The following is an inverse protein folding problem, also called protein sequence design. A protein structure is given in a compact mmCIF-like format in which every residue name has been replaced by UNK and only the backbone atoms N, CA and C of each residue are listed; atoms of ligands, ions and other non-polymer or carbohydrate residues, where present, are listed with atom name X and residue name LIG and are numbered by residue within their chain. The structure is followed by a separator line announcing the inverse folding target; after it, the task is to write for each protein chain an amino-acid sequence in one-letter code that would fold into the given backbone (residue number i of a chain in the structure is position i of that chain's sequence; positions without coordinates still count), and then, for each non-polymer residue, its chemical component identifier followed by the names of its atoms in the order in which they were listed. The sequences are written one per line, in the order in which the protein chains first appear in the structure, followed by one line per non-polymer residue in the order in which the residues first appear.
data_IF_839150858487
#
_entry.id   IF_839150858487
#
_cell.length_a   1.000
_cell.length_b   1.000
_cell.length_c   1.000
_cell.angle_alpha   90.00
_cell.angle_beta   90.00
_cell.angle_gamma   90.00
#
_symmetry.space_group_name_H-M   'P 1'
#
loop_
_entity.id
_entity.type
_entity.pdbx_description
1 polymer ?
#
# COMPACT_ATOMS: atom_id res chain seq x y z
N UNK A 1 -10.73 -18.88 16.47
CA UNK A 1 -11.26 -18.22 15.10
C UNK A 1 -11.70 -19.51 13.96
N UNK A 2 -12.95 -19.05 13.36
CA UNK A 2 -12.82 -20.61 12.45
C UNK A 2 -12.18 -20.19 11.51
N UNK A 3 -11.09 -21.48 11.52
CA UNK A 3 -10.18 -22.05 10.36
C UNK A 3 -10.98 -21.93 9.09
N UNK A 4 -10.63 -20.77 8.24
CA UNK A 4 -11.38 -21.14 6.88
C UNK A 4 -10.30 -21.03 5.75
N UNK A 5 -10.08 -22.16 4.85
CA UNK A 5 -9.10 -22.00 3.81
C UNK A 5 -9.71 -20.96 2.52
N UNK A 6 -8.58 -20.78 1.60
CA UNK A 6 -8.80 -19.59 0.71
C UNK A 6 -10.14 -19.97 -0.38
N UNK A 7 -10.05 -21.54 -0.30
CA UNK A 7 -11.66 -22.13 -1.26
C UNK A 7 -12.29 -22.20 -0.54
N UNK A 8 -12.81 -21.54 0.18
CA UNK A 8 -14.08 -21.37 1.59
C UNK A 8 -14.98 -19.93 1.58
N UNK A 9 -13.58 -18.84 1.25
CA UNK A 9 -14.38 -17.92 0.82
C UNK A 9 -14.87 -17.47 -0.58
N UNK A 10 -15.73 -16.56 -0.75
CA UNK A 10 -16.21 -16.30 -1.74
C UNK A 10 -15.59 -15.13 -2.49
N UNK A 11 -16.22 -14.64 -3.61
CA UNK A 11 -15.49 -14.02 -4.50
C UNK A 11 -15.75 -12.79 -3.92
N UNK A 12 -14.41 -11.77 -4.02
CA UNK A 12 -14.20 -10.48 -3.31
C UNK A 12 -14.31 -8.97 -4.13
N UNK A 13 -15.46 -8.36 -3.71
CA UNK A 13 -15.86 -7.56 -4.16
C UNK A 13 -14.81 -6.21 -3.84
N UNK A 14 -13.72 -6.21 -4.67
CA UNK A 14 -12.94 -5.24 -5.08
C UNK A 14 -12.94 -3.87 -5.05
N UNK A 15 -14.06 -3.07 -5.26
CA UNK A 15 -14.92 -2.09 -5.15
C UNK A 15 -15.20 -2.03 -4.01
N UNK A 16 -15.21 -2.68 -2.83
CA UNK A 16 -15.72 -2.74 -1.59
C UNK A 16 -14.39 -1.65 -1.24
N UNK A 17 -14.89 0.04 -0.23
CA UNK A 17 -13.94 0.73 0.18
C UNK A 17 -12.88 -0.15 1.55
N UNK A 18 -13.67 -1.38 2.15
CA UNK A 18 -12.66 -1.56 3.22
C UNK A 18 -11.61 -2.71 2.56
N UNK A 19 -11.90 -3.22 1.64
CA UNK A 19 -11.08 -4.19 0.96
C UNK A 19 -9.87 -3.06 0.12
N UNK A 20 -10.08 -2.34 -0.65
CA UNK A 20 -9.35 -1.12 -1.28
C UNK A 20 -8.62 -0.48 0.32
N UNK A 21 -9.01 -0.37 1.53
CA UNK A 21 -7.96 0.17 2.37
C UNK A 21 -7.03 -1.26 2.79
N UNK A 22 -7.56 -2.11 2.99
CA UNK A 22 -6.66 -2.92 3.20
C UNK A 22 -5.26 -3.27 1.68
N UNK A 23 -5.59 -3.39 0.60
CA UNK A 23 -4.58 -3.05 -0.21
C UNK A 23 -4.23 -2.35 0.30
N UNK A 24 -4.40 -0.73 -0.19
CA UNK A 24 -3.93 0.01 0.13
C UNK A 24 -2.20 0.02 1.76
N UNK A 25 -2.67 -0.29 3.12
CA UNK A 25 -2.01 -0.55 3.54
C UNK A 25 -0.88 -2.25 3.52
N UNK A 26 -1.15 -2.81 2.02
CA UNK A 26 -0.20 -3.75 1.70
C UNK A 26 1.23 -3.12 0.93
N UNK A 27 0.01 -2.06 0.35
CA UNK A 27 1.27 -1.11 -0.75
C UNK A 27 2.26 -0.50 -0.28
N UNK A 28 1.52 0.21 1.15
CA UNK A 28 2.43 0.97 1.89
C UNK A 28 3.39 0.22 2.96
N UNK A 29 3.17 -0.90 3.17
CA UNK A 29 3.95 -1.88 3.60
C UNK A 29 5.54 -2.42 2.68
N UNK A 30 4.80 -2.80 1.52
CA UNK A 30 5.73 -3.16 0.21
C UNK A 30 6.96 -1.76 -0.16
N UNK A 31 6.11 -0.45 -0.43
CA UNK A 31 6.91 0.65 -0.67
C UNK A 31 7.44 0.92 0.46
N UNK A 32 8.56 0.17 1.23
CA UNK A 32 9.94 0.41 2.24
C UNK A 32 10.29 1.74 1.68
N UNK A 33 10.88 1.36 0.71
CA UNK A 33 11.72 2.63 0.48
C UNK A 33 10.96 4.31 0.40
N UNK A 34 9.67 4.38 0.51
CA UNK A 34 8.62 5.58 0.62
C UNK A 34 9.15 6.22 -0.71
N UNK A 35 8.82 5.55 -1.69
CA UNK A 35 9.11 6.27 -3.08
C UNK A 35 7.41 6.52 -3.76
N UNK A 36 6.47 6.17 -3.43
CA UNK A 36 5.64 6.67 -3.17
C UNK A 36 4.89 4.84 -4.78
N UNK A 37 5.57 4.20 -5.32
CA UNK A 37 5.38 3.39 -5.92
C UNK A 37 6.21 1.89 -5.60
N UNK A 38 5.89 1.05 -5.98
CA UNK A 38 6.18 -0.53 -6.20
C UNK A 38 6.60 -1.21 -7.11
N UNK A 39 7.50 -1.84 -7.00
CA UNK A 39 8.00 -2.97 -8.47
C UNK A 39 8.63 -3.49 -8.04
N UNK A 40 9.61 -4.99 -9.26
CA UNK A 40 9.86 -5.93 -8.60
C UNK A 40 11.42 -6.11 -7.36
N UNK A 41 11.72 -4.76 -7.31
CA UNK A 41 12.89 -4.13 -6.44
C UNK A 41 12.50 -4.55 -5.20
N UNK A 42 10.77 -3.90 -4.80
CA UNK A 42 10.50 -3.91 -3.58
C UNK A 42 10.23 -5.64 -2.90
N UNK A 43 10.01 -6.22 -3.97
CA UNK A 43 9.54 -7.69 -3.70
C UNK A 43 11.05 -8.70 -3.40
N UNK A 44 11.90 -8.21 -4.10
CA UNK A 44 13.76 -8.79 -3.88
C UNK A 44 13.95 -8.27 -2.68
N UNK A 45 13.33 -6.99 -1.90
CA UNK A 45 13.95 -6.50 -0.92
C UNK A 45 13.06 -7.26 0.14
N UNK A 46 11.95 -7.18 0.20
CA UNK A 46 11.27 -8.33 1.11
C UNK A 46 12.12 -9.30 1.12
N UNK A 47 12.07 -10.35 -0.05
CA UNK A 47 12.66 -11.56 0.48
C UNK A 47 13.81 -11.91 1.20
N UNK A 48 14.74 -11.04 0.51
CA UNK A 48 16.29 -10.50 0.93
C UNK A 48 15.88 -10.02 2.69
N UNK A 49 15.21 -9.51 2.81
CA UNK A 49 14.89 -8.71 4.51
C UNK A 49 14.51 -10.43 4.94
N UNK A 50 13.43 -10.72 4.64
CA UNK A 50 13.02 -12.20 5.32
C UNK A 50 13.75 -13.07 5.63
N UNK A 51 15.18 -13.27 4.83
CA UNK A 51 16.36 -14.18 4.45
C UNK A 51 17.27 -13.52 5.41
N UNK A 52 17.46 -12.62 5.39
CA UNK A 52 18.50 -11.79 6.48
C UNK A 52 18.06 -12.28 7.93
N UNK A 53 16.51 -12.51 8.22
CA UNK A 53 16.27 -12.46 9.63
C UNK A 53 15.90 -14.14 9.77
N UNK A 54 16.48 -14.86 8.80
CA UNK A 54 16.57 -16.46 9.17
C UNK A 54 18.14 -17.18 8.47
N UNK A 55 19.32 -16.32 8.70
CA UNK A 55 20.53 -17.19 8.49
C UNK A 55 20.83 -18.34 8.43
N UNK A 56 19.95 -19.28 9.15
CA UNK A 56 20.38 -20.52 9.22
C UNK A 56 19.51 -21.24 8.60
N UNK A 57 18.45 -21.01 7.78
CA UNK A 57 17.45 -21.70 6.75
C UNK A 57 18.41 -22.60 5.77
N UNK A 58 17.60 -23.78 5.63
CA UNK A 58 17.98 -24.40 4.34
C UNK A 58 18.19 -23.24 2.67
N UNK A 59 19.05 -23.22 2.21
CA UNK A 59 19.01 -22.36 0.90
C UNK A 59 18.10 -23.05 0.02
N UNK A 60 17.52 -24.15 -0.19
CA UNK A 60 16.15 -24.23 -0.64
C UNK A 60 15.14 -23.83 -0.53
N UNK A 61 14.76 -23.60 0.87
CA UNK A 61 13.91 -22.53 1.09
C UNK A 61 14.09 -21.18 1.00
N UNK A 62 14.96 -20.45 1.25
CA UNK A 62 15.43 -19.19 0.49
C UNK A 62 14.64 -18.75 -0.93
N UNK A 63 15.46 -20.27 -1.85
CA UNK A 63 15.49 -20.06 -3.23
C UNK A 63 13.94 -20.21 -3.35
N UNK A 64 13.25 -20.92 -2.48
CA UNK A 64 11.48 -21.10 -3.20
C UNK A 64 10.99 -19.53 -2.77
N UNK A 65 11.17 -18.68 -1.44
CA UNK A 65 10.87 -17.38 -1.11
C UNK A 65 10.82 -17.39 -2.49
N UNK A 66 12.12 -16.57 -2.81
CA UNK A 66 12.70 -15.84 -3.83
C UNK A 66 12.04 -15.82 -5.43
N UNK A 67 11.96 -17.65 -5.77
CA UNK A 67 11.01 -17.74 -7.07
C UNK A 67 9.34 -17.13 -6.47
N UNK A 68 9.05 -17.47 -5.34
CA UNK A 68 7.84 -16.73 -5.25
C UNK A 68 7.01 -15.37 -5.20
N UNK A 69 8.00 -15.29 -4.91
CA UNK A 69 8.33 -13.54 -4.52
C UNK A 69 7.97 -12.63 -6.26
N UNK A 70 9.26 -13.46 -7.29
CA UNK A 70 8.96 -13.32 -8.44
C UNK A 70 8.11 -13.67 -9.16
N UNK A 71 7.33 -15.02 -8.78
CA UNK A 71 6.34 -15.31 -9.45
C UNK A 71 4.78 -14.32 -9.04
N UNK A 72 4.89 -14.38 -8.15
CA UNK A 72 3.88 -13.23 -7.34
C UNK A 72 4.24 -11.57 -8.07
N UNK A 73 5.06 -11.29 -8.70
CA UNK A 73 5.19 -9.93 -9.55
C UNK A 73 5.04 -10.22 -10.86
N UNK A 74 5.74 -10.82 -11.53
CA UNK A 74 5.67 -11.85 -13.18
C UNK A 74 4.58 -11.75 -13.58
N UNK A 75 4.12 -13.80 -12.40
CA UNK A 75 2.92 -14.30 -12.78
C UNK A 75 1.60 -13.56 -12.62
N UNK A 76 1.50 -13.07 -11.43
CA UNK A 76 0.38 -12.58 -10.41
C UNK A 76 -0.54 -11.04 -10.85
N UNK A 77 0.79 -10.42 -10.41
CA UNK A 77 0.19 -8.56 -10.14
C UNK A 77 0.34 -8.04 -11.45
N UNK A 78 1.42 -7.54 -11.78
CA UNK A 78 2.13 -7.49 -13.09
C UNK A 78 1.81 -8.44 -14.53
N UNK A 79 1.07 -8.47 -15.19
CA UNK A 79 0.78 -9.48 -16.18
C UNK A 79 0.14 -9.18 -17.36
N UNK A 80 0.56 -7.66 -17.30
CA UNK A 80 0.19 -6.90 -18.25
C UNK A 80 1.82 -6.70 -19.57
N UNK A 81 1.64 -6.54 -21.24
CA UNK A 81 2.32 -6.72 -21.71
C UNK A 81 3.76 -7.71 -21.45
N UNK A 82 5.44 -7.44 -22.47
CA UNK A 82 5.80 -8.60 -22.28
C UNK A 82 6.43 -8.46 -21.43
N UNK A 83 7.03 -10.00 -20.32
CA UNK A 83 7.80 -10.20 -19.51
C UNK A 83 9.37 -9.38 -19.13
N UNK A 84 10.21 -9.35 -20.07
CA UNK A 84 11.37 -8.54 -20.17
C UNK A 84 11.05 -6.57 -20.02
N UNK A 85 9.68 -6.31 -20.46
CA UNK A 85 9.41 -4.71 -19.91
C UNK A 85 9.51 -4.76 -18.50
N UNK A 86 8.51 -6.00 -17.43
CA UNK A 86 7.66 -5.60 -16.57
C UNK A 86 8.93 -5.42 -15.22
N UNK A 87 9.66 -5.79 -15.35
CA UNK A 87 11.27 -5.56 -14.64
C UNK A 87 11.41 -4.17 -13.85
N UNK A 88 11.43 -2.99 -15.32
CA UNK A 88 11.30 -1.66 -15.42
C UNK A 88 9.55 -1.36 -14.98
N UNK A 89 9.06 -1.97 -15.00
CA UNK A 89 7.33 -1.67 -14.46
C UNK A 89 7.39 -0.92 -12.88
N UNK A 90 7.23 0.22 -12.29
CA UNK A 90 6.86 0.36 -11.15
C UNK A 90 4.96 0.92 -10.96
N UNK A 91 4.02 0.83 -10.08
CA UNK A 91 3.31 0.86 -10.06
C UNK A 91 2.68 2.01 -8.49
N UNK A 92 2.19 3.06 -8.95
CA UNK A 92 1.80 3.81 -7.99
C UNK A 92 0.60 2.87 -7.13
N UNK A 93 0.33 3.64 -5.86
CA UNK A 93 -0.59 2.74 -5.28
C UNK A 93 -2.15 2.58 -5.67
N UNK A 94 -2.51 3.40 -6.37
CA UNK A 94 -3.76 3.17 -7.10
C UNK A 94 -3.36 1.74 -8.62
N UNK A 95 -2.68 2.09 -9.61
CA UNK A 95 -1.99 1.46 -10.82
C UNK A 95 -2.01 -0.34 -9.46
N UNK A 96 -1.08 -0.51 -8.39
CA UNK A 96 -1.27 -1.31 -7.50
C UNK A 96 -2.38 -1.89 -7.15
N UNK A 97 -3.47 -1.58 -6.19
CA UNK A 97 -4.57 -1.85 -6.38
C UNK A 97 -5.43 -2.24 -6.99
N UNK A 98 -5.52 -1.56 -8.40
CA UNK A 98 -5.88 -1.76 -9.61
C UNK A 98 -5.52 -3.32 -9.76
N UNK A 99 -4.02 -3.89 -10.03
CA UNK A 99 -3.57 -4.78 -10.46
C UNK A 99 -4.03 -5.85 -9.68
N UNK A 100 -3.71 -5.59 -8.45
CA UNK A 100 -4.79 -6.46 -7.41
C UNK A 100 -6.01 -6.83 -7.20
N UNK A 101 -7.05 -6.16 -7.95
CA UNK A 101 -8.40 -5.86 -8.02
C UNK A 101 -8.60 -7.22 -8.86
N UNK A 102 -7.57 -7.45 -10.04
CA UNK A 102 -7.47 -7.79 -11.61
C UNK A 102 -7.38 -9.43 -11.24
N UNK A 103 -6.56 -9.35 -10.38
CA UNK A 103 -5.86 -10.79 -9.98
C UNK A 103 -6.25 -11.37 -8.91
N UNK A 104 -6.98 -10.97 -8.18
CA UNK A 104 -7.74 -11.18 -6.39
C UNK A 104 -8.61 -12.63 -6.07
N UNK A 105 -9.15 -12.67 -7.45
CA UNK A 105 -9.99 -13.76 -7.79
C UNK A 105 -9.81 -14.56 -9.09
N UNK A 106 -8.73 -14.47 -9.13
CA UNK A 106 -8.07 -15.60 -10.32
C UNK A 106 -7.07 -16.32 -9.90
N UNK A 107 -5.76 -16.03 -10.31
CA UNK A 107 -4.37 -16.63 -10.19
C UNK A 107 -3.81 -16.90 -8.90
N UNK A 108 -3.97 -15.32 -8.24
CA UNK A 108 -3.33 -14.90 -7.04
C UNK A 108 -4.90 -15.79 -5.61
N UNK A 109 -5.61 -16.32 -5.91
CA UNK A 109 -6.51 -17.01 -5.26
C UNK A 109 -6.12 -18.47 -5.50
N UNK A 110 -6.12 -18.59 -6.47
CA UNK A 110 -5.76 -20.24 -6.81
C UNK A 110 -4.43 -20.78 -6.30
N UNK A 111 -3.48 -19.53 -6.75
CA UNK A 111 -2.28 -20.29 -5.70
C UNK A 111 -1.63 -19.66 -4.94
N UNK A 112 -2.26 -19.26 -4.14
CA UNK A 112 -2.22 -18.33 -2.67
C UNK A 112 -1.49 -19.67 -1.86
N UNK A 113 -1.74 -20.95 -1.74
CA UNK A 113 -0.79 -21.58 -0.82
C UNK A 113 0.25 -21.92 -1.33
N UNK A 114 0.16 -22.09 -2.80
CA UNK A 114 1.68 -22.80 -2.89
C UNK A 114 2.69 -21.36 -3.54
N UNK A 115 2.12 -20.21 -3.71
CA UNK A 115 3.45 -19.10 -3.90
C UNK A 115 3.67 -18.40 -2.60
N UNK A 116 2.00 -18.54 -2.01
CA UNK A 116 2.70 -17.21 -0.80
C UNK A 116 2.61 -17.98 0.50
N UNK A 117 1.51 -18.94 1.03
CA UNK A 117 2.07 -19.58 2.45
C UNK A 117 3.03 -20.26 2.77
N UNK A 118 3.09 -21.69 1.54
CA UNK A 118 3.56 -22.61 1.58
C UNK A 118 5.47 -22.08 1.98
N UNK A 119 5.98 -20.84 0.78
CA UNK A 119 7.23 -20.85 0.73
C UNK A 119 7.70 -19.97 2.27
N UNK A 120 6.97 -18.92 2.81
CA UNK A 120 7.03 -18.04 3.93
C UNK A 120 6.41 -18.99 5.23
N UNK A 121 5.64 -20.31 5.41
CA UNK A 121 5.63 -20.74 6.12
C UNK A 121 6.82 -21.79 6.55
N UNK A 122 7.57 -22.42 4.91
CA UNK A 122 8.22 -23.74 5.08
C UNK A 122 10.03 -22.89 5.58
N UNK A 123 9.69 -21.71 5.56
CA UNK A 123 10.94 -20.59 5.64
C UNK A 123 11.38 -20.50 7.17
N UNK A 124 10.36 -20.02 7.80
CA UNK A 124 9.90 -19.55 9.21
C UNK A 124 9.81 -21.12 10.38
N UNK A 125 9.64 -22.31 9.52
CA UNK A 125 9.45 -23.83 10.35
C UNK A 125 11.13 -24.41 9.96
N UNK A 126 11.62 -24.08 10.95
CA UNK A 126 13.06 -24.17 10.66
C UNK A 126 13.55 -25.61 10.83
N UNK A 127 12.78 -25.87 12.06
CA UNK A 127 13.33 -27.42 12.30
C UNK A 127 12.25 -28.00 12.29
N UNK A 128 11.36 -27.95 11.48
CA UNK A 128 10.29 -28.63 10.30
C UNK A 128 9.01 -29.60 11.27
N UNK A 129 9.18 -29.19 12.68
CA UNK A 129 8.10 -29.90 13.54
C UNK A 129 6.49 -29.40 13.13
N UNK A 130 6.46 -28.45 11.69
CA UNK A 130 4.89 -28.00 11.24
C UNK A 130 4.30 -27.04 12.05
N UNK A 131 5.05 -26.26 12.97
CA UNK A 131 4.48 -25.62 13.93
C UNK A 131 5.96 -23.64 13.82
N UNK A 132 5.35 -22.89 13.46
CA UNK A 132 6.26 -21.65 13.49
C UNK A 132 5.56 -21.33 15.32
N UNK A 133 7.31 -21.02 15.79
CA UNK A 133 6.89 -20.56 16.99
C UNK A 133 6.96 -19.03 17.07
N UNK A 134 6.80 -18.27 18.19
CA UNK A 134 6.76 -16.95 18.23
C UNK A 134 7.71 -16.05 17.92
N UNK A 135 8.99 -16.57 17.95
CA UNK A 135 10.31 -15.66 17.11
C UNK A 135 10.01 -16.02 15.79
N UNK A 136 10.06 -17.19 15.45
CA UNK A 136 9.95 -17.53 14.23
C UNK A 136 8.84 -16.54 13.40
N UNK A 137 7.65 -16.48 13.59
CA UNK A 137 6.29 -15.35 13.48
C UNK A 137 6.89 -14.25 13.55
N UNK A 138 7.97 -13.42 14.57
CA UNK A 138 8.56 -12.72 14.81
C UNK A 138 8.88 -12.07 13.77
N UNK A 139 9.92 -12.75 13.56
CA UNK A 139 10.96 -13.07 11.63
C UNK A 139 10.42 -12.72 10.44
N UNK A 140 9.83 -13.21 10.60
CA UNK A 140 8.77 -13.18 9.27
C UNK A 140 8.08 -11.90 9.20
N UNK A 141 7.11 -11.36 10.23
CA UNK A 141 6.54 -9.98 10.89
C UNK A 141 7.19 -9.12 10.72
N UNK A 142 8.83 -8.84 11.09
CA UNK A 142 9.93 -8.07 10.74
C UNK A 142 10.19 -7.93 9.49
N UNK A 143 10.65 -9.07 8.81
CA UNK A 143 11.32 -9.25 7.36
C UNK A 143 9.96 -8.41 6.09
N UNK A 144 8.33 -8.39 6.34
CA UNK A 144 7.72 -7.84 5.73
C UNK A 144 7.80 -6.50 6.51
N UNK A 145 8.82 -6.07 7.28
CA UNK A 145 8.70 -4.40 7.28
C UNK A 145 8.00 -4.53 8.58
N UNK A 146 7.29 -5.39 9.22
CA UNK A 146 6.26 -5.37 10.43
C UNK A 146 6.97 -4.55 11.77
N UNK A 147 6.70 -4.88 13.32
CA UNK A 147 7.05 -4.64 14.26
C UNK A 147 7.00 -5.85 14.99
N UNK A 148 7.88 -6.46 16.33
CA UNK A 148 7.59 -7.28 16.91
C UNK A 148 6.13 -7.48 18.11
N UNK A 149 5.86 -6.04 18.03
CA UNK A 149 4.64 -6.14 18.88
C UNK A 149 3.28 -6.83 18.25
N UNK A 150 3.56 -6.23 16.62
CA UNK A 150 2.41 -7.01 15.82
C UNK A 150 2.70 -8.39 16.11
N UNK A 151 3.56 -8.98 15.69
CA UNK A 151 4.15 -10.40 15.46
C UNK A 151 3.66 -11.07 17.25
N UNK A 152 3.83 -10.38 18.00
CA UNK A 152 3.47 -11.29 19.40
C UNK A 152 2.13 -10.89 19.54
N UNK A 153 1.07 -10.04 19.34
CA UNK A 153 -0.52 -9.80 18.94
C UNK A 153 -1.41 -10.90 18.47
N UNK A 154 0.14 -11.02 16.64
CA UNK A 154 -0.80 -12.02 15.98
C UNK A 154 -0.92 -13.56 16.51
N UNK A 155 -0.05 -13.91 17.00
CA UNK A 155 0.88 -15.33 17.47
C UNK A 155 -0.27 -15.50 18.51
N UNK A 156 -0.16 -15.01 19.68
CA UNK A 156 -1.76 -15.04 20.72
C UNK A 156 -3.06 -15.04 19.65
N UNK A 157 -3.27 -14.65 19.06
CA UNK A 157 -4.45 -14.66 18.29
C UNK A 157 -4.66 -16.12 17.60
N UNK A 158 -3.61 -16.85 16.96
CA UNK A 158 -3.37 -17.57 16.03
C UNK A 158 -2.90 -18.86 17.20
N UNK A 159 -2.21 -19.26 18.11
CA UNK A 159 -2.11 -20.40 18.76
C UNK A 159 -3.37 -20.49 19.54
N UNK A 160 -3.99 -19.65 20.00
CA UNK A 160 -5.39 -20.21 20.88
C UNK A 160 -5.13 -20.69 22.09
N UNK A 161 -3.77 -20.35 22.63
CA UNK A 161 -3.34 -21.35 23.92
C UNK A 161 -2.86 -22.15 24.16
N UNK A 162 -2.81 -23.10 22.61
CA UNK A 162 -2.35 -24.63 22.52
C UNK A 162 -0.65 -24.42 23.08
N UNK A 163 -0.32 -23.31 23.49
CA UNK A 163 1.30 -24.00 23.21
C UNK A 163 2.03 -24.74 22.07
N UNK A 164 1.53 -25.09 21.30
CA UNK A 164 2.00 -26.10 20.22
C UNK A 164 2.85 -24.84 19.40
N UNK A 165 2.56 -23.83 19.11
CA UNK A 165 2.86 -22.80 17.94
C UNK A 165 1.28 -22.44 16.76
N UNK A 166 2.04 -21.67 16.07
CA UNK A 166 0.97 -22.24 14.96
C UNK A 166 1.10 -22.92 13.78
N UNK A 167 -0.07 -23.41 13.58
CA UNK A 167 0.34 -24.37 12.33
C UNK A 167 0.06 -23.77 10.92
N UNK A 168 0.52 -24.20 9.83
CA UNK A 168 0.51 -23.74 8.29
C UNK A 168 -0.94 -23.93 8.22
N UNK A 169 -2.07 -24.09 8.20
CA UNK A 169 -3.26 -24.09 8.45
C UNK A 169 -3.79 -22.68 9.26
N UNK A 170 -3.15 -22.78 10.71
CA UNK A 170 -3.72 -21.13 11.22
C UNK A 170 -2.90 -20.19 10.57
N UNK A 171 -1.62 -20.22 9.90
CA UNK A 171 -1.06 -18.94 9.36
C UNK A 171 -2.07 -19.10 8.13
N UNK A 172 -2.01 -20.10 7.06
CA UNK A 172 -3.05 -19.63 5.81
C UNK A 172 -4.22 -19.13 6.42
N UNK A 173 -5.19 -19.42 7.40
CA UNK A 173 -6.06 -18.94 7.74
C UNK A 173 -6.27 -17.35 7.77
N UNK A 174 -5.27 -16.66 8.60
CA UNK A 174 -5.07 -15.59 8.92
C UNK A 174 -4.99 -15.08 7.52
N UNK A 175 -3.52 -15.32 6.54
CA UNK A 175 -3.73 -14.60 5.41
C UNK A 175 -4.76 -14.29 4.56
N UNK A 176 -5.91 -15.49 4.40
CA UNK A 176 -7.02 -16.03 3.52
C UNK A 176 -7.88 -14.97 4.29
N UNK A 177 -8.12 -14.94 5.12
CA UNK A 177 -8.78 -13.75 5.81
C UNK A 177 -8.86 -12.65 5.10
N UNK A 178 -7.71 -11.97 5.73
CA UNK A 178 -6.69 -10.35 5.17
C UNK A 178 -7.49 -10.32 3.82
N UNK A 179 -6.93 -11.53 2.57
CA UNK A 179 -7.14 -10.89 1.58
C UNK A 179 -8.72 -11.33 1.00
N UNK A 180 -9.39 -12.16 1.56
CA UNK A 180 -10.68 -12.74 0.83
C UNK A 180 -11.47 -11.76 1.67
N UNK A 181 -11.65 -12.25 3.26
CA UNK A 181 -13.06 -11.21 3.78
C UNK A 181 -13.08 -10.01 3.66
N UNK A 182 -14.19 -9.51 3.11
CA UNK A 182 -14.13 -7.88 2.77
C UNK A 182 -14.49 -7.24 4.48
N UNK A 183 -14.47 -7.96 4.99
CA UNK A 183 -15.11 -7.23 6.35
C UNK A 183 -13.82 -6.33 7.23
N UNK A 184 -14.04 -6.02 8.06
CA UNK A 184 -12.84 -4.72 9.05
C UNK A 184 -13.21 -5.40 10.14
N UNK A 185 -14.42 -6.51 10.94
CA UNK A 185 -14.41 -6.94 12.17
C UNK A 185 -13.65 -7.79 12.62
N UNK A 186 -13.24 -8.79 11.45
CA UNK A 186 -11.86 -9.41 11.88
C UNK A 186 -10.40 -8.64 12.35
N UNK A 187 -10.17 -9.94 13.60
CA UNK A 187 -8.92 -9.51 13.98
C UNK A 187 -7.80 -9.38 13.47
N UNK A 188 -7.83 -10.32 11.87
CA UNK A 188 -6.89 -9.83 10.72
C UNK A 188 -6.65 -8.59 10.10
N UNK A 189 -7.93 -7.76 10.38
CA UNK A 189 -7.72 -6.35 9.46
C UNK A 189 -6.52 -5.96 9.75
N UNK A 190 -5.99 -6.05 11.38
CA UNK A 190 -4.51 -5.08 10.94
C UNK A 190 -3.41 -6.22 11.17
N UNK A 191 -3.64 -7.33 10.76
CA UNK A 191 -2.62 -8.35 9.86
C UNK A 191 -0.90 -7.18 9.63
N UNK A 192 -1.35 -6.54 8.59
CA UNK A 192 -0.30 -5.75 8.12
C UNK A 192 -0.25 -4.32 8.77
N UNK A 193 -0.39 -4.12 9.62
CA UNK A 193 -0.91 -3.07 10.89
C UNK A 193 -2.04 -2.20 11.25
N UNK A 194 -2.39 -1.46 11.51
CA UNK A 194 -3.51 -0.06 11.25
C UNK A 194 -4.03 0.29 9.56
N UNK A 195 -5.01 -0.33 9.39
CA UNK A 195 -5.60 0.19 8.15
C UNK A 195 -5.48 1.76 7.97
N UNK A 196 -5.03 1.60 6.63
CA UNK A 196 -4.85 3.13 5.94
C UNK A 196 -6.52 4.07 5.89
N UNK A 197 -6.90 5.21 6.63
CA UNK A 197 -8.10 5.56 6.73
C UNK A 197 -8.46 7.03 5.87
N UNK A 198 -7.37 7.26 4.70
CA UNK A 198 -7.48 8.33 3.96
C UNK A 198 -8.55 7.82 2.55
N UNK A 199 -9.23 8.75 2.52
CA UNK A 199 -9.49 8.86 0.88
C UNK A 199 -8.65 9.72 -0.20
N UNK A 200 -8.55 8.96 -1.07
CA UNK A 200 -7.76 9.85 -2.19
C UNK A 200 -8.83 10.62 -3.30
N UNK A 201 -8.37 11.92 -3.46
CA UNK A 201 -9.36 12.79 -4.47
C UNK A 201 -10.33 11.70 -5.28
N UNK A 202 -9.51 10.41 -6.02
CA UNK A 202 -10.65 9.86 -7.04
C UNK A 202 -11.65 8.90 -5.74
N UNK A 203 -11.52 8.89 -4.81
CA UNK A 203 -12.58 8.19 -4.29
C UNK A 203 -13.85 8.86 -3.98
N UNK A 204 -13.79 10.22 -4.22
CA UNK A 204 -14.77 11.27 -3.95
C UNK A 204 -15.87 11.27 -5.15
N UNK A 205 -16.69 11.36 -4.95
CA UNK A 205 -17.70 11.42 -5.65
C UNK A 205 -18.04 12.86 -6.92
N UNK A 206 -18.48 12.70 -7.87
CA UNK A 206 -18.55 13.99 -8.45
C UNK A 206 -18.65 15.40 -8.05
N UNK A 207 -17.87 16.12 -7.88
CA UNK A 207 -18.49 16.83 -7.02
C UNK A 207 -19.56 18.32 -7.32
N UNK A 208 -20.51 18.35 -7.00
CA UNK A 208 -21.59 19.05 -7.31
C UNK A 208 -21.33 20.63 -7.33
N UNK A 209 -20.20 20.91 -6.52
CA UNK A 209 -20.27 22.03 -6.07
C UNK A 209 -21.12 23.42 -5.96
N UNK A 210 -21.92 22.75 -4.89
CA UNK A 210 -23.06 23.25 -4.22
C UNK A 210 -22.20 24.24 -3.11
N UNK A 211 -23.27 25.12 -2.37
CA UNK A 211 -23.41 26.25 -1.30
C UNK A 211 -21.75 25.97 -0.81
N UNK A 212 -21.88 24.76 0.13
CA UNK A 212 -20.94 24.42 0.88
C UNK A 212 -19.50 24.51 0.18
N UNK A 213 -18.92 23.88 -1.02
CA UNK A 213 -17.91 23.68 -1.76
C UNK A 213 -17.59 25.72 -2.66
N UNK A 214 -18.98 26.06 -2.71
CA UNK A 214 -18.53 27.33 -2.87
C UNK A 214 -17.87 28.54 -1.82
N UNK A 215 -18.72 28.18 -0.73
CA UNK A 215 -17.99 28.66 0.87
C UNK A 215 -16.62 28.34 0.78
N UNK A 216 -16.05 27.15 0.46
CA UNK A 216 -14.79 26.16 0.89
C UNK A 216 -13.60 27.22 -0.26
N UNK A 217 -14.62 27.10 -1.53
CA UNK A 217 -13.44 27.95 -2.27
C UNK A 217 -13.30 29.61 -2.54
N UNK A 218 -14.19 30.05 -1.84
CA UNK A 218 -14.10 31.25 -1.59
C UNK A 218 -13.45 31.76 -0.64
N UNK A 219 -13.88 30.90 1.05
CA UNK A 219 -12.51 30.61 1.54
C UNK A 219 -10.86 30.85 1.49
N UNK A 220 -10.89 29.71 0.45
CA UNK A 220 -9.28 29.31 -0.16
C UNK A 220 -8.83 30.34 -0.72
N UNK A 221 -9.79 30.97 -1.72
CA UNK A 221 -9.23 32.44 -2.28
C UNK A 221 -9.16 33.79 -1.56
N UNK A 222 -9.72 33.78 -0.50
CA UNK A 222 -9.33 35.11 0.35
C UNK A 222 -8.21 34.17 1.35
N UNK A 223 -7.54 33.33 1.49
CA UNK A 223 -6.23 32.84 2.02
C UNK A 223 -5.51 33.02 0.71
N UNK A 224 -5.50 32.55 0.27
CA UNK A 224 -4.69 32.71 -1.71
C UNK A 224 -4.46 34.40 -1.67
N UNK A 225 -5.51 34.94 -1.62
CA UNK A 225 -5.25 36.73 -2.03
C UNK A 225 -4.71 37.23 -0.65
N UNK A 226 -3.56 37.34 -0.43
CA UNK A 226 -2.99 37.56 0.13
C UNK A 226 -2.71 39.56 0.81
N UNK A 227 -3.05 39.85 -0.60
CA UNK A 227 -2.86 41.72 -0.48
C UNK A 227 -4.76 42.20 -0.49
N UNK A 228 -5.59 41.23 -0.65
CA UNK A 228 -7.24 41.22 -0.31
C UNK A 228 -7.46 41.99 -2.00
N UNK A 229 -6.55 42.09 -2.48
CA UNK A 229 -6.84 42.80 -4.16
C UNK A 229 -8.15 42.11 -4.99
N UNK A 230 -9.03 41.01 -4.27
CA UNK A 230 -9.30 40.81 -4.81
C UNK A 230 -8.94 39.76 -6.69
N UNK A 231 -7.72 39.40 -6.48
CA UNK A 231 -7.14 38.59 -7.20
C UNK A 231 -6.02 37.80 -6.87
N UNK A 232 -5.78 37.07 -7.52
CA UNK A 232 -4.71 35.62 -7.12
C UNK A 232 -3.60 36.19 -8.15
N UNK A 233 -2.86 35.89 -7.80
CA UNK A 233 -1.36 36.05 -8.93
C UNK A 233 -0.23 35.21 -8.72
N UNK A 234 0.54 34.79 -9.42
CA UNK A 234 1.73 34.27 -9.27
C UNK A 234 2.59 34.52 -7.55
N UNK A 235 2.61 35.82 -8.21
CA UNK A 235 3.36 35.96 -6.77
C UNK A 235 2.54 35.82 -5.72
N UNK A 236 1.63 35.79 -5.35
CA UNK A 236 0.88 35.39 -3.90
C UNK A 236 1.31 33.93 -3.64
N UNK A 237 1.37 33.08 -4.67
CA UNK A 237 1.97 31.31 -4.20
C UNK A 237 3.44 31.53 -3.99
N UNK A 238 4.33 32.62 -4.49
CA UNK A 238 5.26 32.57 -4.41
C UNK A 238 6.01 33.44 -2.72
N UNK A 239 5.47 33.93 -2.58
CA UNK A 239 5.19 34.35 -1.33
C UNK A 239 4.71 33.99 -0.31
N UNK A 240 3.51 32.77 -0.50
CA UNK A 240 3.24 31.94 0.25
C UNK A 240 4.49 30.72 0.74
N UNK A 241 4.65 30.10 -0.20
CA UNK A 241 5.85 29.09 -0.73
C UNK A 241 7.33 29.62 0.30
N UNK A 242 7.50 31.12 0.21
CA UNK A 242 8.32 31.72 1.37
C UNK A 242 8.17 32.00 2.14
N UNK A 243 6.99 32.16 2.50
CA UNK A 243 6.39 32.53 4.08
C UNK A 243 6.64 30.85 5.11
N UNK A 244 6.33 29.68 4.32
CA UNK A 244 6.54 28.54 4.76
C UNK A 244 7.39 28.15 4.92
N UNK A 245 8.48 28.44 3.49
CA UNK A 245 10.18 27.89 3.50
C UNK A 245 10.67 28.80 5.04
N UNK A 246 10.13 29.96 5.50
CA UNK A 246 10.53 30.58 6.37
C UNK A 246 10.47 30.44 7.36
N UNK A 247 9.41 30.21 7.89
CA UNK A 247 8.49 29.81 9.07
C UNK A 247 9.46 28.82 10.10
N UNK A 248 9.21 27.50 8.83
CA UNK A 248 9.61 26.28 9.30
C UNK A 248 11.53 26.07 9.57
N UNK A 249 12.06 27.48 8.95
CA UNK A 249 13.57 26.88 8.69
C UNK A 249 13.76 25.99 8.01
N UNK A 250 13.68 25.64 6.69
CA UNK A 250 13.65 25.02 6.14
C UNK A 250 15.47 25.33 4.96
N UNK A 251 16.23 24.22 5.11
CA UNK A 251 17.47 24.10 4.67
C UNK A 251 16.92 24.27 2.76
N UNK A 252 17.87 25.13 2.26
CA UNK A 252 17.70 26.13 1.25
C UNK A 252 16.84 24.72 -0.36
N UNK A 253 17.70 23.77 0.07
CA UNK A 253 16.98 22.57 -0.95
C UNK A 253 15.57 22.52 -0.72
N UNK A 254 15.12 22.14 0.22
CA UNK A 254 13.79 21.96 0.58
C UNK A 254 12.67 23.30 0.05
N UNK A 255 13.20 24.28 1.02
CA UNK A 255 12.59 25.12 0.73
C UNK A 255 12.90 26.33 -1.09
N UNK A 256 13.84 25.59 -1.80
CA UNK A 256 14.19 25.74 -3.66
C UNK A 256 12.17 24.52 -4.17
N UNK A 257 12.47 22.94 -3.41
CA UNK A 257 11.19 22.27 -3.56
C UNK A 257 9.86 22.83 -3.31
N UNK A 258 9.59 23.82 -2.29
CA UNK A 258 8.63 24.08 -1.58
C UNK A 258 8.35 25.19 -3.09
N UNK A 259 8.68 26.41 -3.21
CA UNK A 259 9.16 27.43 -4.54
C UNK A 259 8.65 26.53 -5.88
N UNK A 260 9.25 25.71 -6.17
CA UNK A 260 8.70 25.07 -7.41
C UNK A 260 7.24 24.07 -6.96
N UNK A 261 7.04 23.71 -5.99
CA UNK A 261 5.54 23.17 -5.79
C UNK A 261 4.60 23.96 -6.25
N UNK A 262 5.00 25.47 -5.36
CA UNK A 262 3.78 26.63 -5.30
C UNK A 262 4.55 27.32 -7.09
N UNK A 263 4.67 27.53 -7.83
CA UNK A 263 4.45 27.59 -8.97
C UNK A 263 4.04 26.46 -10.28
N UNK A 264 4.26 25.46 -9.61
CA UNK A 264 3.81 24.30 -10.20
C UNK A 264 2.09 24.29 -9.91
N UNK A 265 1.90 24.51 -8.56
CA UNK A 265 0.41 24.48 -9.39
C UNK A 265 -0.19 25.76 -9.32
N UNK A 266 0.33 26.92 -9.41
CA UNK A 266 -0.14 28.07 -10.38
C UNK A 266 -0.19 27.32 -11.99
N UNK A 267 0.61 27.14 -12.46
CA UNK A 267 1.00 27.18 -13.57
C UNK A 267 0.08 26.10 -14.02
N UNK A 268 -0.11 25.10 -13.69
CA UNK A 268 -1.40 23.60 -13.51
C UNK A 268 -2.74 23.65 -13.17
N UNK A 269 -2.58 24.57 -12.38
CA UNK A 269 -4.28 24.59 -11.91
C UNK A 269 -5.47 26.21 -11.81
N UNK A 270 -4.36 27.36 -11.79
CA UNK A 270 -4.39 28.85 -11.33
C UNK A 270 -4.54 29.32 -13.13
N UNK A 271 -3.63 29.30 -13.56
CA UNK A 271 -3.16 29.97 -14.72
C UNK A 271 -3.48 29.53 -16.17
N UNK A 272 -3.94 28.31 -16.32
CA UNK A 272 -4.43 27.61 -17.09
C UNK A 272 -5.27 28.32 -18.06
N UNK A 273 -4.58 28.82 -19.58
CA UNK A 273 -5.53 30.11 -20.11
C UNK A 273 -6.92 29.61 -20.37
N UNK A 274 -7.37 30.80 -20.88
CA UNK A 274 -9.38 30.74 -20.65
C UNK A 274 -10.02 30.34 -22.41
N UNK A 275 -8.40 29.91 -22.73
CA UNK A 275 -9.33 29.72 -24.24
C UNK A 275 -9.66 28.48 -24.92
N UNK A 276 -9.42 27.29 -23.84
CA UNK A 276 -9.85 25.88 -24.13
C UNK A 276 -11.30 26.58 -23.77
N UNK A 277 -12.16 27.16 -22.73
CA UNK A 277 -13.28 27.36 -22.32
C UNK A 277 -14.14 27.87 -23.23
N UNK A 278 -13.36 28.96 -23.99
CA UNK A 278 -14.25 29.71 -24.89
C UNK A 278 -14.70 28.71 -26.26
N UNK A 279 -14.06 27.65 -26.15
CA UNK A 279 -14.37 26.96 -27.74
C UNK A 279 -15.10 26.03 -27.35
N UNK A 280 -15.07 25.60 -26.34
CA UNK A 280 -16.31 24.52 -25.50
C UNK A 280 -17.53 25.44 -25.80
N UNK A 281 -17.83 26.53 -25.49
CA UNK A 281 -19.43 26.93 -25.51
C UNK A 281 -19.92 27.79 -26.88
N UNK A 282 -19.21 27.67 -28.21
CA UNK A 282 -19.85 28.12 -29.30
C UNK A 282 -20.01 26.69 -29.88
#
# INVERSE_FOLDING_TARGET
MELKKTADYPNVDTTSPTWIRKMRTIFRRFDSHGRGAVGIDEFLDIATSILSEFPKSDQFFGDQLVQAMIHLWYGVICTEGPEHKRTAITMQENDFVQAMAKCINGNFKTEFTENITTPLFNMADGDKDGFMQQNEMGQVIVGFGGNQKEAELLFRLLDGGSKKGVSKEQFESVLAEYFFDVGIKGKTAKLFGALINYKRPEDYPECECGPVWEGKMRTMFRRLDLHGAGKIRCHDFIQIGRALAQRNHLPKHKADNILRAMLDIWVHYFSVDKEVTMRARE
#
